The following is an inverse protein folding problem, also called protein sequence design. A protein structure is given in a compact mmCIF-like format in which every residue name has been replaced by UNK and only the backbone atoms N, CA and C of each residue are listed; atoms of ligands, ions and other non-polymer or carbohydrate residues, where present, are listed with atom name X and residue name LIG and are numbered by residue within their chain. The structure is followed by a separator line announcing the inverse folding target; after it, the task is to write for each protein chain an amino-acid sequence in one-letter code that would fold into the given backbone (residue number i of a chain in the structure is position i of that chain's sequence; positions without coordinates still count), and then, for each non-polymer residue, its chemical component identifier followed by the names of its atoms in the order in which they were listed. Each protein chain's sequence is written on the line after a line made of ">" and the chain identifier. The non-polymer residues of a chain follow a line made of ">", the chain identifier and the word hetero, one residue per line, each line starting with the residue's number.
data_IF_869208545715
#
_entry.id   IF_869208545715
#
_cell.length_a   1.000
_cell.length_b   1.000
_cell.length_c   1.000
_cell.angle_alpha   90.00
_cell.angle_beta   90.00
_cell.angle_gamma   90.00
#
_symmetry.space_group_name_H-M   'P 1'
#
loop_
_entity.id
_entity.type
_entity.pdbx_description
1 polymer ?
#
# COMPACT_ATOMS: atom_id res chain seq x y z
N UNK A 1 19.19 -14.29 4.17
CA UNK A 1 19.29 -13.07 3.19
C UNK A 1 17.77 -12.55 3.09
N UNK A 2 17.17 -11.40 2.99
CA UNK A 2 15.67 -10.87 2.80
C UNK A 2 15.77 -11.34 1.40
N UNK A 3 14.39 -11.50 0.38
CA UNK A 3 14.01 -11.61 -1.13
C UNK A 3 14.43 -10.52 -1.90
N UNK A 4 14.52 -9.14 -1.20
CA UNK A 4 14.61 -8.29 -1.85
C UNK A 4 16.05 -8.00 -1.88
N UNK A 5 17.14 -8.26 -1.10
CA UNK A 5 18.50 -7.86 -0.99
C UNK A 5 18.98 -8.89 -1.84
N UNK A 6 18.50 -10.12 -2.52
CA UNK A 6 19.01 -11.25 -3.37
C UNK A 6 18.51 -10.46 -5.05
N UNK A 7 17.44 -9.92 -4.99
CA UNK A 7 16.92 -9.18 -6.16
C UNK A 7 18.27 -8.35 -6.71
N UNK A 8 18.31 -7.85 -5.68
CA UNK A 8 19.19 -6.19 -5.56
C UNK A 8 21.13 -6.68 -6.36
N UNK A 9 21.25 -7.90 -5.33
CA UNK A 9 22.18 -9.04 -5.65
C UNK A 9 22.45 -9.08 -7.28
N UNK A 10 21.58 -9.74 -7.93
CA UNK A 10 20.87 -10.40 -8.99
C UNK A 10 21.27 -9.06 -10.38
N UNK A 11 21.05 -8.11 -9.64
CA UNK A 11 20.93 -6.31 -10.64
C UNK A 11 22.19 -5.76 -10.20
N UNK A 12 23.09 -5.92 -8.94
CA UNK A 12 24.78 -5.29 -9.06
C UNK A 12 24.84 -4.44 -8.18
N UNK A 13 23.28 -4.68 -7.55
CA UNK A 13 23.11 -3.07 -6.51
C UNK A 13 23.25 -3.16 -5.38
N UNK A 14 23.78 -2.12 -4.70
CA UNK A 14 23.87 -1.88 -3.07
C UNK A 14 22.90 -3.07 -2.29
N UNK A 15 23.02 -3.84 -1.32
CA UNK A 15 22.42 -4.09 -0.20
C UNK A 15 21.50 -3.14 0.67
N UNK A 16 20.26 -3.12 0.62
CA UNK A 16 19.95 -2.50 1.55
C UNK A 16 19.81 -2.79 3.04
N UNK A 17 19.74 -1.82 3.86
CA UNK A 17 19.65 -2.43 5.67
C UNK A 17 17.98 -2.10 6.13
N UNK A 18 17.48 -3.34 5.19
CA UNK A 18 15.84 -2.88 5.14
C UNK A 18 15.16 -2.65 6.92
N UNK A 19 15.83 -3.53 7.77
CA UNK A 19 16.06 -2.79 8.54
C UNK A 19 15.34 -1.11 9.82
N UNK A 20 16.52 -0.57 9.19
CA UNK A 20 16.99 0.64 9.16
C UNK A 20 15.92 1.36 7.97
N UNK A 21 15.45 1.05 7.13
CA UNK A 21 14.58 1.50 6.19
C UNK A 21 12.50 1.35 6.81
N UNK A 22 12.59 0.05 7.37
CA UNK A 22 11.42 0.18 8.11
C UNK A 22 11.27 0.83 9.59
N UNK A 23 12.04 1.11 10.02
CA UNK A 23 12.27 1.91 11.29
C UNK A 23 12.00 3.61 10.68
N UNK A 24 13.00 4.31 9.94
CA UNK A 24 12.50 5.11 9.02
C UNK A 24 10.77 5.71 8.59
N UNK A 25 10.11 4.69 8.31
CA UNK A 25 8.70 4.78 8.02
C UNK A 25 8.52 4.84 8.73
N UNK A 26 8.45 4.12 10.27
CA UNK A 26 7.77 3.46 10.99
C UNK A 26 8.08 5.14 12.24
N UNK A 27 9.02 6.29 11.90
CA UNK A 27 9.51 7.42 12.73
C UNK A 27 8.59 8.54 11.77
N UNK A 28 7.54 8.41 10.84
CA UNK A 28 7.07 9.47 10.42
C UNK A 28 5.68 9.67 11.15
N UNK A 29 5.16 10.87 11.50
CA UNK A 29 4.02 11.02 11.97
C UNK A 29 2.57 10.30 11.21
N UNK A 30 2.60 9.42 10.71
CA UNK A 30 1.16 8.48 10.55
C UNK A 30 0.56 7.66 10.64
N UNK A 31 -0.64 8.13 10.86
CA UNK A 31 -1.84 7.06 11.76
C UNK A 31 -1.83 5.43 11.13
N UNK A 32 -1.18 4.55 12.10
CA UNK A 32 -1.61 3.14 11.78
C UNK A 32 -3.08 2.67 11.89
N UNK A 33 -3.60 2.15 10.79
CA UNK A 33 -4.57 1.34 10.93
C UNK A 33 -4.51 -0.34 10.90
N UNK A 34 -4.67 -0.20 12.07
CA UNK A 34 -4.31 -2.15 12.63
C UNK A 34 -5.50 -2.44 12.13
N UNK A 35 -5.81 -4.17 11.20
CA UNK A 35 -6.58 -4.69 10.58
C UNK A 35 -7.33 -5.17 11.33
N UNK A 36 -8.58 -5.00 11.71
CA UNK A 36 -9.83 -5.95 13.02
C UNK A 36 -10.76 -6.80 12.10
N UNK A 37 -11.02 -7.60 12.59
CA UNK A 37 -12.45 -8.25 12.39
C UNK A 37 -13.25 -7.57 11.40
N UNK A 38 -13.78 -6.48 11.79
CA UNK A 38 -14.63 -5.64 11.22
C UNK A 38 -13.83 -5.41 9.25
N UNK A 39 -12.42 -4.99 9.58
CA UNK A 39 -11.96 -4.43 8.13
C UNK A 39 -12.20 -6.11 7.66
N UNK A 40 -11.81 -7.25 8.36
CA UNK A 40 -11.81 -8.70 7.72
C UNK A 40 -13.11 -8.79 6.98
N UNK A 41 -13.92 -8.47 7.70
CA UNK A 41 -15.43 -8.83 7.19
C UNK A 41 -16.15 -8.14 6.15
N UNK A 42 -15.64 -6.95 5.94
CA UNK A 42 -15.78 -5.85 5.09
C UNK A 42 -14.82 -6.55 4.24
N UNK A 43 -14.26 -6.59 3.75
CA UNK A 43 -13.19 -7.32 2.68
C UNK A 43 -13.69 -8.34 1.95
N UNK A 44 -14.24 -9.34 2.89
CA UNK A 44 -15.03 -10.10 2.11
C UNK A 44 -16.27 -10.53 1.61
N UNK A 45 -16.82 -8.67 2.02
CA UNK A 45 -17.98 -8.83 1.21
C UNK A 45 -17.81 -8.23 -0.24
N UNK A 46 -16.57 -8.09 -0.74
CA UNK A 46 -16.51 -6.93 -1.81
C UNK A 46 -16.23 -8.51 -2.73
N UNK A 47 -16.69 -7.93 -4.67
CA UNK A 47 -16.39 -8.74 -5.32
C UNK A 47 -15.62 -8.31 -6.54
N UNK A 48 -15.08 -7.18 -5.83
CA UNK A 48 -13.62 -6.77 -6.61
C UNK A 48 -12.84 -7.47 -7.18
N UNK A 49 -12.45 -7.15 -8.46
CA UNK A 49 -10.97 -8.40 -9.36
C UNK A 49 -10.53 -8.19 -9.09
N UNK A 50 -9.45 -7.89 -7.79
CA UNK A 50 -8.10 -7.18 -7.38
C UNK A 50 -7.80 -8.63 -5.88
N UNK A 51 -6.77 -8.61 -5.95
CA UNK A 51 -6.11 -9.71 -4.74
C UNK A 51 -7.04 -9.67 -3.08
N UNK A 52 -6.73 -10.67 -2.79
CA UNK A 52 -7.73 -10.47 -1.37
C UNK A 52 -6.98 -9.63 -0.42
N UNK A 53 -5.63 -8.97 -0.46
CA UNK A 53 -4.51 -8.33 0.26
C UNK A 53 -5.01 -6.48 -0.09
N UNK A 54 -5.77 -6.85 -1.30
CA UNK A 54 -6.00 -5.33 -1.78
C UNK A 54 -7.58 -5.26 -1.17
N UNK A 55 -8.35 -6.16 -1.46
CA UNK A 55 -9.58 -6.22 -0.64
C UNK A 55 -9.55 -5.43 1.06
N UNK A 56 -8.11 -6.15 1.61
CA UNK A 56 -8.36 -5.56 3.32
C UNK A 56 -7.90 -4.04 3.19
N UNK A 57 -7.11 -3.76 2.00
CA UNK A 57 -6.41 -2.12 2.52
C UNK A 57 -7.58 -0.96 2.10
N UNK A 58 -8.49 -2.09 1.12
CA UNK A 58 -9.52 -0.80 0.14
C UNK A 58 -10.79 -0.88 1.55
N UNK A 59 -10.93 -1.72 2.23
CA UNK A 59 -12.13 -2.54 3.37
C UNK A 59 -11.37 -1.18 4.39
N UNK A 60 -10.06 -1.01 4.94
CA UNK A 60 -9.77 -0.08 5.80
C UNK A 60 -9.81 1.07 5.20
N UNK A 61 -10.07 1.21 4.21
CA UNK A 61 -9.79 2.87 3.53
C UNK A 61 -11.21 3.46 3.43
N UNK A 62 -12.39 2.54 3.00
CA UNK A 62 -13.69 2.40 3.29
C UNK A 62 -13.79 3.03 4.89
N UNK A 63 -13.68 2.39 5.55
CA UNK A 63 -13.81 2.16 7.38
C UNK A 63 -13.20 3.42 7.55
N UNK A 64 -12.44 4.15 7.59
CA UNK A 64 -11.62 5.35 7.78
C UNK A 64 -11.93 6.27 7.19
N UNK A 65 -12.80 6.21 5.91
CA UNK A 65 -13.55 7.62 5.17
C UNK A 65 -12.03 7.96 4.11
N UNK A 66 -11.26 7.12 3.99
CA UNK A 66 -9.72 7.64 3.43
C UNK A 66 -10.74 6.55 1.83
N UNK A 67 -10.99 7.60 0.88
CA UNK A 67 -11.01 7.55 -0.87
C UNK A 67 -9.92 7.83 -1.92
N UNK A 68 -8.79 8.43 -1.03
CA UNK A 68 -6.85 8.56 -2.06
C UNK A 68 -6.27 7.21 -1.84
N UNK A 69 -5.59 7.17 -2.03
CA UNK A 69 -4.39 5.95 -2.28
C UNK A 69 -3.05 6.26 -3.49
N UNK A 70 -2.21 6.32 -2.48
CA UNK A 70 -0.93 6.35 -3.50
C UNK A 70 -0.39 5.25 -3.62
N UNK A 71 -0.46 4.75 -4.88
CA UNK A 71 0.07 3.37 -5.27
C UNK A 71 0.49 2.71 -6.54
N UNK A 72 1.31 2.15 -6.93
CA UNK A 72 2.41 1.93 -7.96
C UNK A 72 1.28 0.40 -8.99
N UNK A 73 0.14 -0.01 -7.80
CA UNK A 73 -0.84 -1.35 -8.23
C UNK A 73 -1.67 -0.54 -8.84
N UNK A 74 -1.98 -0.60 -10.37
CA UNK A 74 -3.23 -0.29 -10.90
C UNK A 74 -4.18 -1.22 -11.06
N UNK A 75 -4.25 -2.21 -10.54
CA UNK A 75 -5.56 -3.11 -10.27
C UNK A 75 -6.33 -2.56 -9.22
N UNK A 76 -6.10 -1.62 -8.70
CA UNK A 76 -7.12 -0.90 -7.74
C UNK A 76 -7.60 0.20 -8.23
N UNK A 77 -7.54 0.70 -9.73
CA UNK A 77 -8.37 1.44 -10.31
C UNK A 77 -9.11 0.56 -11.27
N UNK A 78 -9.66 0.06 -10.27
CA UNK A 78 -10.88 -1.48 -11.09
C UNK A 78 -12.18 -0.98 -9.70
N UNK A 79 -11.56 0.08 -8.69
CA UNK A 79 -12.07 -0.15 -7.48
C UNK A 79 -12.83 1.56 -7.49
N UNK A 80 -14.26 1.37 -7.43
CA UNK A 80 -14.81 2.74 -8.33
C UNK A 80 -14.91 3.71 -7.04
N UNK A 81 -14.59 3.63 -5.86
CA UNK A 81 -14.86 4.68 -5.50
C UNK A 81 -13.18 4.79 -4.81
N UNK A 82 -12.23 4.40 -5.48
CA UNK A 82 -10.94 4.79 -4.72
C UNK A 82 -10.44 5.47 -5.81
N UNK A 83 -9.65 7.13 -5.56
CA UNK A 83 -8.73 7.20 -6.24
C UNK A 83 -7.34 6.72 -6.31
N UNK A 84 -6.74 6.30 -7.32
CA UNK A 84 -5.54 5.98 -7.14
C UNK A 84 -4.91 7.19 -7.39
N UNK A 85 -3.59 7.48 -7.09
CA UNK A 85 -2.22 8.30 -7.40
C UNK A 85 -1.22 7.81 -7.76
N UNK A 86 -0.98 7.67 -9.19
CA UNK A 86 0.73 7.06 -9.09
C UNK A 86 1.64 7.75 -8.49
N UNK A 87 2.02 7.10 -7.60
CA UNK A 87 3.56 8.07 -6.93
C UNK A 87 4.73 8.58 -8.21
N UNK A 88 4.44 8.11 -9.39
CA UNK A 88 5.77 9.18 -10.41
C UNK A 88 5.16 10.39 -10.89
N UNK A 89 3.98 10.37 -10.28
CA UNK A 89 3.06 11.96 -10.67
C UNK A 89 2.63 12.42 -8.99
N UNK A 90 2.88 12.13 -8.40
CA UNK A 90 2.48 12.41 -6.68
C UNK A 90 3.02 14.34 -6.72
N UNK A 91 4.35 13.92 -7.14
CA UNK A 91 5.20 15.19 -7.26
C UNK A 91 4.55 16.90 -7.39
N UNK A 92 3.68 16.55 -8.79
CA UNK A 92 3.03 17.48 -9.19
C UNK A 92 1.76 18.27 -8.64
N UNK A 93 1.63 17.58 -7.68
CA UNK A 93 0.35 18.29 -7.19
C UNK A 93 0.30 19.50 -6.06
N UNK A 94 2.06 19.55 -5.75
CA UNK A 94 2.90 20.60 -4.72
C UNK A 94 3.38 21.72 -4.91
N UNK A 95 3.12 22.11 -6.19
CA UNK A 95 3.95 22.93 -7.06
C UNK A 95 2.49 24.08 -7.62
#
# INVERSE_FOLDING_TARGET
>A
MCKLNRVLEKRGEKKLNIRKNIDAILSLPIKWIEPDFAIIRRASEYEFKVSGIDCVHVASMELNLVDEIISADEELDKIGFVKRIDPSTFHKLNR
#
